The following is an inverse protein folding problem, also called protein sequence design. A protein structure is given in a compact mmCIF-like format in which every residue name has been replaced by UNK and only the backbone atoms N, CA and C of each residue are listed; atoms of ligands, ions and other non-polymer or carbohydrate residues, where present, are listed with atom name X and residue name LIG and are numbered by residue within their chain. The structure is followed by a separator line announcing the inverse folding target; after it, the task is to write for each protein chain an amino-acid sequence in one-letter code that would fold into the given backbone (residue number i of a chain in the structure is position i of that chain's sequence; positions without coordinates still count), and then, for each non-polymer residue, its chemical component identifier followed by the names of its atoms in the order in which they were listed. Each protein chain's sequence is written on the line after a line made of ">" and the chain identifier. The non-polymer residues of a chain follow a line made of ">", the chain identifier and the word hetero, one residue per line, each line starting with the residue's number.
data_IF_886532731403
#
_entry.id   IF_886532731403
#
_cell.length_a   1.000
_cell.length_b   1.000
_cell.length_c   1.000
_cell.angle_alpha   90.00
_cell.angle_beta   90.00
_cell.angle_gamma   90.00
#
_symmetry.space_group_name_H-M   'P 1'
#
loop_
_entity.id
_entity.type
_entity.pdbx_description
1 polymer ?
#
# COMPACT_ATOMS: atom_id res chain seq x y z
N UNK A 1 21.58 18.10 10.45
CA UNK A 1 21.09 18.02 9.49
C UNK A 1 22.03 17.28 8.49
N UNK A 2 21.29 15.80 8.09
CA UNK A 2 21.89 14.99 7.31
C UNK A 2 22.07 15.54 6.39
N UNK A 3 23.23 15.71 5.23
CA UNK A 3 22.78 16.32 3.89
C UNK A 3 22.09 15.04 2.76
N UNK A 4 20.35 15.27 2.60
CA UNK A 4 19.70 14.90 1.77
C UNK A 4 20.05 14.43 0.62
N UNK A 5 20.88 12.83 0.62
CA UNK A 5 21.28 12.03 -0.37
C UNK A 5 19.86 12.63 -1.26
N UNK A 6 20.06 12.14 -2.12
CA UNK A 6 18.60 12.67 -3.58
C UNK A 6 18.00 10.64 -3.60
N UNK A 7 17.00 11.22 -3.07
CA UNK A 7 16.46 9.42 -3.29
C UNK A 7 16.39 9.18 -4.63
N UNK A 8 16.73 9.42 -5.89
CA UNK A 8 16.88 8.80 -6.81
C UNK A 8 18.10 7.97 -7.02
N UNK A 9 19.01 8.13 -6.05
CA UNK A 9 20.25 6.86 -5.81
C UNK A 9 20.41 6.41 -4.79
N UNK A 10 19.16 6.74 -4.15
CA UNK A 10 18.94 5.75 -2.55
C UNK A 10 18.89 4.18 -3.11
N UNK A 11 19.59 3.35 -2.53
CA UNK A 11 19.16 1.63 -2.67
C UNK A 11 18.02 1.33 -1.15
N UNK A 12 17.13 0.91 -1.48
CA UNK A 12 16.07 0.43 -1.37
C UNK A 12 16.39 -1.49 -0.81
N UNK A 13 16.35 -1.67 0.16
CA UNK A 13 16.13 -2.70 1.36
C UNK A 13 14.67 -3.33 1.31
N UNK A 14 13.52 -4.30 0.73
CA UNK A 14 13.19 -4.81 0.86
C UNK A 14 12.34 -5.85 1.88
N UNK A 15 12.06 -5.57 2.76
CA UNK A 15 11.60 -6.27 4.14
C UNK A 15 9.87 -7.01 4.22
N UNK A 16 10.32 -8.30 4.03
CA UNK A 16 9.17 -8.98 4.76
C UNK A 16 9.26 -9.00 5.94
N UNK A 17 8.58 -8.15 7.16
CA UNK A 17 8.68 -8.52 8.18
C UNK A 17 8.12 -10.12 8.99
N UNK A 18 7.13 -10.56 8.47
CA UNK A 18 6.73 -12.09 8.35
C UNK A 18 7.68 -12.98 8.83
N UNK A 19 8.58 -13.28 7.56
CA UNK A 19 10.03 -13.49 7.59
C UNK A 19 11.23 -13.38 7.57
N UNK A 20 11.83 -12.42 8.51
CA UNK A 20 12.73 -11.76 8.46
C UNK A 20 13.47 -12.05 9.94
N UNK A 21 13.13 -11.42 10.74
CA UNK A 21 13.49 -11.81 12.21
C UNK A 21 12.45 -11.71 13.38
N UNK A 22 12.59 -13.38 13.94
CA UNK A 22 11.62 -13.05 15.17
C UNK A 22 11.95 -13.05 16.62
N UNK A 23 11.60 -12.29 16.88
CA UNK A 23 12.09 -11.21 17.98
C UNK A 23 11.62 -11.88 19.30
N UNK A 24 10.33 -12.39 19.64
CA UNK A 24 9.63 -12.32 20.32
C UNK A 24 9.55 -14.17 20.87
N UNK A 25 10.12 -14.90 19.66
CA UNK A 25 9.81 -16.15 19.86
C UNK A 25 8.68 -16.96 19.31
N UNK A 26 7.64 -16.31 18.52
CA UNK A 26 6.52 -16.74 18.40
C UNK A 26 6.57 -18.08 16.96
N UNK A 27 7.73 -17.81 16.06
CA UNK A 27 7.99 -18.35 14.90
C UNK A 27 7.67 -17.65 13.96
N UNK A 28 7.20 -16.49 13.98
CA UNK A 28 6.68 -15.39 12.96
C UNK A 28 7.54 -13.61 13.45
N UNK A 29 8.34 -13.15 12.18
CA UNK A 29 9.04 -12.19 12.20
C UNK A 29 8.54 -10.76 12.63
N UNK A 30 8.74 -9.93 13.67
CA UNK A 30 8.32 -8.76 14.02
C UNK A 30 9.38 -7.64 14.28
N UNK A 31 8.50 -6.31 14.57
CA UNK A 31 9.04 -5.04 14.26
C UNK A 31 10.15 -4.82 15.32
N UNK A 32 10.15 -5.47 16.13
CA UNK A 32 11.13 -5.13 17.42
C UNK A 32 12.57 -6.38 17.10
N UNK A 33 12.32 -7.49 16.41
CA UNK A 33 13.17 -8.13 15.61
C UNK A 33 14.16 -7.57 14.85
N UNK A 34 12.87 -6.91 13.46
CA UNK A 34 13.79 -6.09 12.84
C UNK A 34 14.62 -5.38 12.96
N UNK A 35 14.10 -4.35 14.36
CA UNK A 35 14.82 -3.53 14.59
C UNK A 35 16.13 -3.84 15.52
N UNK A 36 15.91 -5.14 16.05
CA UNK A 36 17.27 -5.61 16.35
C UNK A 36 18.39 -6.00 15.47
N UNK A 37 17.99 -5.91 14.62
CA UNK A 37 19.19 -6.61 13.16
C UNK A 37 18.95 -5.38 12.00
N UNK A 38 18.91 -4.21 12.86
CA UNK A 38 18.85 -3.11 11.39
C UNK A 38 20.59 -2.71 10.73
N UNK A 39 21.13 -3.21 11.69
CA UNK A 39 22.78 -3.08 12.13
C UNK A 39 23.15 -4.11 10.66
N UNK A 40 22.44 -5.19 10.26
CA UNK A 40 22.93 -5.63 9.41
C UNK A 40 22.58 -5.55 7.80
N UNK A 41 21.63 -4.07 7.90
CA UNK A 41 20.98 -3.55 7.15
C UNK A 41 21.97 -1.88 6.73
N UNK A 42 22.46 -1.38 7.77
CA UNK A 42 22.75 -0.28 7.58
C UNK A 42 22.84 -0.10 8.90
N UNK A 43 24.51 0.02 9.85
CA UNK A 43 24.65 0.57 11.08
C UNK A 43 25.12 2.33 11.52
N UNK A 44 24.56 2.80 10.67
CA UNK A 44 24.69 3.94 10.07
C UNK A 44 26.28 4.95 10.68
N UNK A 45 27.14 4.01 10.11
CA UNK A 45 28.61 4.10 10.07
C UNK A 45 29.11 4.22 8.33
N UNK A 46 29.46 4.99 8.04
CA UNK A 46 29.81 4.88 6.30
C UNK A 46 31.13 4.30 6.50
N UNK A 47 31.81 4.16 7.58
CA UNK A 47 33.59 3.76 7.44
C UNK A 47 33.88 2.31 7.81
N UNK A 48 32.47 1.63 8.04
CA UNK A 48 32.28 -0.01 8.23
C UNK A 48 31.91 -0.43 6.73
N UNK A 49 32.40 -1.71 6.62
CA UNK A 49 32.06 -2.95 5.58
C UNK A 49 31.10 -3.78 5.96
N UNK A 50 29.93 -3.79 6.96
CA UNK A 50 29.90 -5.22 7.83
C UNK A 50 28.62 -5.32 7.68
N UNK A 51 27.78 -4.16 7.41
CA UNK A 51 26.39 -3.76 6.45
C UNK A 51 25.98 -3.78 4.90
N UNK A 52 24.95 -3.79 4.92
CA UNK A 52 24.72 -3.76 3.26
C UNK A 52 24.80 -2.45 2.84
N UNK A 53 24.75 -1.35 3.36
CA UNK A 53 25.00 0.02 2.93
C UNK A 53 23.50 0.05 2.24
N UNK A 54 22.68 -0.04 2.71
CA UNK A 54 21.26 0.37 2.08
C UNK A 54 20.78 1.32 2.85
N UNK A 55 20.36 2.85 2.56
CA UNK A 55 19.84 3.56 3.17
C UNK A 55 18.62 4.32 2.93
N UNK A 56 17.84 3.01 2.54
CA UNK A 56 15.98 3.35 2.68
C UNK A 56 15.19 2.08 2.58
N UNK A 57 14.41 1.71 3.55
CA UNK A 57 13.60 0.44 3.88
C UNK A 57 12.29 0.55 3.11
N UNK A 58 12.19 -0.31 2.33
CA UNK A 58 10.52 -0.32 1.72
C UNK A 58 9.58 -2.12 3.07
N UNK A 59 9.49 -1.41 3.65
CA UNK A 59 8.59 -2.94 3.99
C UNK A 59 7.15 -2.73 3.78
N UNK A 60 6.93 -4.45 3.49
CA UNK A 60 5.87 -5.36 2.59
C UNK A 60 4.75 -4.91 3.75
N UNK A 61 3.77 -5.04 3.40
CA UNK A 61 2.21 -4.59 4.25
C UNK A 61 2.31 -4.80 5.72
N UNK A 62 2.01 -3.92 6.45
CA UNK A 62 2.36 -3.72 8.02
C UNK A 62 1.17 -3.82 8.41
N UNK A 63 -0.13 -3.65 8.15
CA UNK A 63 -1.25 -3.33 8.40
C UNK A 63 -1.71 -4.35 9.06
N UNK A 64 -3.19 -4.67 10.04
CA UNK A 64 -3.83 -5.80 10.07
C UNK A 64 -4.68 -6.36 9.19
N UNK A 65 -4.81 -7.18 8.84
CA UNK A 65 -4.92 -7.91 7.84
C UNK A 65 -4.74 -9.61 8.05
N UNK A 66 -6.14 -10.22 6.85
CA UNK A 66 -6.71 -11.88 7.37
C UNK A 66 -5.75 -12.71 6.44
N UNK A 67 -4.71 -12.65 5.86
CA UNK A 67 -3.66 -13.31 5.43
C UNK A 67 -1.62 -12.89 5.89
N UNK A 68 -1.35 -14.01 5.59
CA UNK A 68 -0.09 -13.43 5.89
C UNK A 68 1.01 -12.72 5.79
N UNK A 69 0.79 -12.52 4.15
CA UNK A 69 0.87 -11.39 3.33
C UNK A 69 0.18 -10.05 3.55
N UNK A 70 -0.45 -9.88 3.93
CA UNK A 70 -1.26 -8.49 4.57
C UNK A 70 -1.62 -7.59 3.40
N UNK A 71 -1.61 -7.86 1.95
CA UNK A 71 -2.38 -7.46 1.14
C UNK A 71 -3.81 -7.29 1.25
N UNK A 72 -4.35 -7.87 2.02
CA UNK A 72 -5.78 -7.78 2.29
C UNK A 72 -6.22 -7.01 3.79
N UNK A 73 -6.32 -5.63 3.54
CA UNK A 73 -6.04 -4.56 5.16
C UNK A 73 -7.51 -4.83 5.50
N UNK A 74 -7.39 -4.91 6.90
CA UNK A 74 -8.72 -4.59 7.63
C UNK A 74 -8.81 -3.15 8.57
N UNK A 75 -7.39 -2.91 8.32
CA UNK A 75 -7.43 -1.05 9.16
C UNK A 75 -6.20 -0.44 8.85
N UNK A 76 -6.60 0.75 8.58
CA UNK A 76 -5.26 1.14 7.64
C UNK A 76 -4.56 2.03 8.19
N UNK A 77 -4.82 2.24 9.78
CA UNK A 77 -4.35 3.40 10.60
C UNK A 77 -3.58 2.28 11.88
N UNK A 78 -3.32 0.66 12.17
CA UNK A 78 -2.72 0.37 13.03
C UNK A 78 -1.71 -0.51 12.77
N UNK A 79 -0.70 -1.32 13.52
CA UNK A 79 0.11 -2.33 13.17
C UNK A 79 -0.79 -3.70 13.62
N UNK A 80 -0.33 -4.95 12.06
CA UNK A 80 -0.58 -6.01 12.51
C UNK A 80 0.00 -6.77 14.18
N UNK A 81 -1.05 -7.03 15.01
CA UNK A 81 -0.84 -7.66 16.55
C UNK A 81 0.82 -8.47 16.34
N UNK A 82 0.88 -9.78 15.04
CA UNK A 82 1.58 -10.15 14.92
C UNK A 82 3.12 -9.19 14.50
N UNK A 83 3.27 -8.59 14.45
CA UNK A 83 4.16 -7.70 13.79
C UNK A 83 4.56 -6.51 15.35
N UNK A 84 4.09 -6.34 16.13
CA UNK A 84 4.12 -5.73 17.61
C UNK A 84 2.69 -4.53 17.36
N UNK A 85 3.43 -3.42 18.38
CA UNK A 85 2.60 -2.90 18.03
C UNK A 85 2.77 -0.82 17.23
N UNK A 86 2.01 0.07 17.39
CA UNK A 86 2.18 1.04 17.01
C UNK A 86 3.07 2.14 17.98
N UNK A 87 3.88 1.78 18.91
CA UNK A 87 5.03 2.18 19.48
C UNK A 87 6.31 1.37 19.30
N UNK A 88 6.18 -0.02 18.90
CA UNK A 88 7.42 -0.69 18.23
C UNK A 88 7.50 0.24 17.01
N UNK A 89 6.54 -0.14 16.16
CA UNK A 89 6.66 0.51 14.66
C UNK A 89 7.78 2.16 14.61
N UNK A 90 7.30 3.49 15.66
CA UNK A 90 7.81 4.02 15.96
C UNK A 90 9.22 3.95 16.31
N UNK A 91 9.47 2.83 17.43
CA UNK A 91 10.73 2.66 17.78
C UNK A 91 11.32 2.48 16.31
N UNK A 92 11.21 1.90 15.79
CA UNK A 92 11.36 1.32 14.31
C UNK A 92 12.08 2.10 13.42
N UNK A 93 11.22 2.99 13.08
CA UNK A 93 11.15 4.01 12.38
C UNK A 93 12.44 5.57 12.94
N UNK A 94 12.19 5.46 14.09
CA UNK A 94 13.68 6.29 14.82
C UNK A 94 14.67 5.83 14.59
N UNK A 95 15.07 4.33 15.04
CA UNK A 95 16.25 3.64 15.28
C UNK A 95 16.49 3.68 13.20
N UNK A 96 15.77 3.63 12.84
CA UNK A 96 16.10 3.93 10.97
C UNK A 96 16.59 5.58 10.70
N UNK A 97 16.39 6.59 11.44
CA UNK A 97 16.57 7.39 10.99
C UNK A 97 17.53 7.93 11.67
N UNK A 98 17.93 7.55 12.83
CA UNK A 98 19.23 7.51 13.37
C UNK A 98 20.54 7.29 12.58
N UNK A 99 20.24 6.32 11.87
CA UNK A 99 21.26 5.48 10.79
C UNK A 99 20.91 6.16 9.84
N UNK A 100 20.44 7.11 9.41
CA UNK A 100 19.99 7.98 7.87
C UNK A 100 19.44 7.31 6.81
N UNK A 101 18.88 6.22 7.62
CA UNK A 101 17.86 5.16 6.64
C UNK A 101 16.56 5.78 6.87
N UNK A 102 15.73 6.36 5.72
CA UNK A 102 14.14 6.14 5.17
C UNK A 102 13.40 5.07 5.36
N UNK A 103 12.11 5.38 5.59
CA UNK A 103 11.29 4.49 5.92
C UNK A 103 10.33 4.52 4.61
N UNK A 104 10.24 3.17 4.33
CA UNK A 104 8.67 3.05 2.76
C UNK A 104 7.73 2.34 3.39
N UNK A 105 6.39 2.34 3.28
CA UNK A 105 5.93 1.69 3.63
C UNK A 105 4.60 0.76 2.47
N UNK A 106 4.78 0.01 1.98
CA UNK A 106 3.42 -0.86 1.37
C UNK A 106 2.02 -0.25 1.14
N UNK A 107 1.35 0.57 0.54
CA UNK A 107 0.53 1.15 0.35
C UNK A 107 -0.65 0.46 -0.19
N UNK A 108 -1.94 -0.16 -0.05
CA UNK A 108 -2.72 -0.89 -0.76
C UNK A 108 -3.95 0.05 -0.69
N UNK A 109 -4.05 0.66 -1.68
CA UNK A 109 -5.45 2.16 -1.86
C UNK A 109 -6.11 1.32 -3.00
N UNK A 110 -5.62 0.63 -3.81
CA UNK A 110 -6.53 -0.25 -5.33
C UNK A 110 -7.80 -1.46 -4.21
N UNK A 111 -7.52 -1.98 -3.48
CA UNK A 111 -8.72 -2.84 -2.42
C UNK A 111 -8.09 -2.72 -0.58
N UNK A 112 -9.66 -3.95 -0.80
CA UNK A 112 -9.20 -4.38 0.94
C UNK A 112 -9.63 -4.87 1.11
N UNK A 113 -9.66 -5.92 2.47
CA UNK A 113 -10.02 -6.90 2.56
C UNK A 113 -11.52 -6.97 2.67
N UNK A 114 -12.10 -7.95 2.31
CA UNK A 114 -13.51 -8.09 2.31
C UNK A 114 -14.07 -8.29 4.38
N UNK A 115 -13.05 -8.58 5.34
CA UNK A 115 -13.39 -8.14 6.26
C UNK A 115 -13.22 -6.55 6.99
N UNK A 116 -12.79 -5.65 6.04
CA UNK A 116 -12.52 -4.59 6.06
C UNK A 116 -14.37 -3.67 6.50
N UNK A 117 -14.54 -2.99 7.89
CA UNK A 117 -15.56 -2.42 8.27
C UNK A 117 -16.12 -2.24 7.04
N UNK A 118 -15.95 -0.85 6.15
CA UNK A 118 -16.09 -0.54 5.24
C UNK A 118 -17.08 -1.33 4.27
N UNK A 119 -16.31 -2.71 3.76
CA UNK A 119 -17.12 -3.64 2.71
C UNK A 119 -18.60 -4.11 3.54
N UNK A 120 -18.02 -4.61 4.92
CA UNK A 120 -18.83 -5.48 5.80
C UNK A 120 -20.21 -4.16 5.74
N UNK A 121 -19.98 -2.99 6.06
CA UNK A 121 -21.29 -1.79 6.42
C UNK A 121 -22.02 -2.32 4.88
N UNK A 122 -21.33 -1.95 3.66
CA UNK A 122 -22.27 -2.00 2.65
C UNK A 122 -22.84 -3.12 2.33
N UNK A 123 -21.90 -4.35 2.59
CA UNK A 123 -22.60 -5.14 2.21
C UNK A 123 -23.70 -5.73 3.03
N UNK A 124 -23.81 -5.45 3.95
CA UNK A 124 -24.69 -5.86 4.79
C UNK A 124 -25.89 -4.59 4.64
N UNK A 125 -26.28 -3.16 4.39
CA UNK A 125 -26.84 -2.54 3.52
C UNK A 125 -27.47 -3.22 2.64
N UNK A 126 -26.62 -3.85 1.55
CA UNK A 126 -26.79 -4.33 -0.14
C UNK A 126 -27.92 -5.47 0.29
N UNK A 127 -27.39 -6.37 1.51
CA UNK A 127 -27.86 -7.60 1.61
C UNK A 127 -30.05 -7.11 2.41
N UNK A 128 -29.77 -6.08 2.85
CA UNK A 128 -31.56 -5.46 3.53
C UNK A 128 -32.03 -4.74 2.55
N UNK A 129 -31.36 -4.66 1.50
CA UNK A 129 -31.91 -3.48 0.58
C UNK A 129 -33.00 -4.40 -0.24
N UNK A 130 -33.88 -4.04 -0.63
CA UNK A 130 -35.27 -4.60 -1.08
C UNK A 130 -34.84 -4.70 -2.51
N UNK A 131 -35.73 -5.57 -2.89
CA UNK A 131 -35.53 -6.15 -4.40
C UNK A 131 -35.61 -5.30 -5.20
N UNK A 132 -34.76 -4.37 -6.08
CA UNK A 132 -35.35 -3.61 -7.17
C UNK A 132 -34.84 -2.07 -7.00
N UNK A 133 -34.83 -2.06 -5.55
CA UNK A 133 -34.24 -0.67 -4.80
C UNK A 133 -32.78 -0.27 -5.01
N UNK A 134 -32.27 1.04 -5.61
CA UNK A 134 -30.84 1.70 -5.98
C UNK A 134 -30.57 1.75 -4.31
N UNK A 135 -29.50 1.91 -3.85
CA UNK A 135 -28.57 2.11 -2.85
C UNK A 135 -28.69 3.70 -2.93
N UNK A 136 -28.63 4.19 -1.55
CA UNK A 136 -29.10 5.48 -1.08
C UNK A 136 -27.41 5.68 -0.38
N UNK A 137 -26.72 6.89 -0.66
CA UNK A 137 -25.51 7.17 -0.31
C UNK A 137 -25.33 7.63 0.94
N UNK A 138 -26.89 8.25 0.89
CA UNK A 138 -27.06 9.11 2.33
C UNK A 138 -26.99 8.43 3.35
N UNK A 139 -27.61 7.40 3.21
CA UNK A 139 -28.34 6.19 4.31
C UNK A 139 -27.00 5.24 4.33
N UNK A 140 -26.15 4.95 3.79
CA UNK A 140 -24.64 4.36 3.96
C UNK A 140 -23.89 4.65 2.72
N UNK A 141 -23.11 5.74 3.08
CA UNK A 141 -21.81 5.95 2.67
C UNK A 141 -20.85 5.21 1.89
N UNK A 142 -20.62 4.29 2.12
CA UNK A 142 -19.69 2.61 2.14
C UNK A 142 -20.50 2.17 0.75
N UNK A 143 -21.44 2.34 -0.01
CA UNK A 143 -21.88 1.63 -1.02
C UNK A 143 -21.08 2.36 -1.96
N UNK A 144 -20.56 3.43 -1.78
CA UNK A 144 -19.88 4.55 -3.08
C UNK A 144 -17.85 4.14 -3.12
N UNK A 145 -17.98 3.31 -1.44
CA UNK A 145 -16.46 3.27 -1.40
C UNK A 145 -15.76 1.99 -2.71
N UNK A 146 -16.88 1.16 -2.84
CA UNK A 146 -16.84 0.12 -3.90
C UNK A 146 -17.68 0.13 -5.02
N UNK A 147 -17.17 -0.32 -6.17
CA UNK A 147 -17.89 -0.87 -7.50
C UNK A 147 -18.76 -1.95 -7.12
N UNK A 148 -20.29 -1.53 -6.70
CA UNK A 148 -21.08 -2.60 -7.02
C UNK A 148 -22.00 -2.56 -8.23
N UNK A 149 -22.75 -3.47 -8.72
CA UNK A 149 -23.15 -3.71 -9.58
C UNK A 149 -24.57 -5.11 -9.57
N UNK A 150 -25.42 -4.79 -10.30
CA UNK A 150 -26.36 -5.84 -10.53
C UNK A 150 -26.13 -6.78 -11.69
N UNK A 151 -25.24 -5.75 -12.63
CA UNK A 151 -24.57 -6.96 -13.36
C UNK A 151 -23.27 -7.65 -13.29
N UNK A 152 -23.17 -8.92 -13.91
CA UNK A 152 -21.57 -9.61 -13.32
C UNK A 152 -20.59 -8.89 -14.27
N UNK A 153 -19.82 -8.20 -14.10
CA UNK A 153 -18.69 -7.64 -14.92
C UNK A 153 -17.56 -8.19 -14.97
N UNK A 154 -16.60 -8.50 -15.52
CA UNK A 154 -15.15 -9.50 -15.88
C UNK A 154 -14.46 -8.67 -14.57
N UNK A 155 -13.73 -9.53 -14.16
CA UNK A 155 -13.03 -9.52 -12.37
C UNK A 155 -14.32 -9.25 -11.16
N UNK A 156 -15.71 -8.98 -11.96
CA UNK A 156 -16.85 -9.37 -10.46
C UNK A 156 -17.08 -10.50 -9.97
N UNK A 157 -17.43 -10.31 -8.47
CA UNK A 157 -18.03 -11.24 -7.91
C UNK A 157 -19.07 -11.35 -7.16
N UNK A 158 -20.00 -12.22 -6.71
CA UNK A 158 -21.26 -12.24 -6.31
C UNK A 158 -20.73 -11.91 -4.95
N UNK A 159 -22.04 -10.36 -4.46
CA UNK A 159 -22.44 -10.46 -3.25
C UNK A 159 -23.20 -11.43 -2.31
N UNK A 160 -22.84 -12.55 -1.92
CA UNK A 160 -23.18 -14.06 -0.85
C UNK A 160 -24.75 -13.69 -1.05
N UNK A 161 -25.55 -14.24 -1.31
CA UNK A 161 -27.19 -14.22 -0.84
C UNK A 161 -27.81 -12.91 -1.34
N UNK A 162 -26.82 -12.24 -2.10
CA UNK A 162 -28.30 -10.83 -2.89
C UNK A 162 -27.73 -11.10 -4.27
N UNK A 163 -28.18 -10.74 -5.05
CA UNK A 163 -28.21 -10.12 -6.55
C UNK A 163 -27.48 -8.82 -7.22
N UNK A 164 -26.26 -8.62 -6.07
CA UNK A 164 -25.44 -7.26 -6.60
C UNK A 164 -24.39 -8.64 -6.67
N UNK A 165 -23.02 -7.36 -7.33
CA UNK A 165 -21.86 -8.15 -7.79
C UNK A 165 -20.81 -6.68 -6.94
N UNK A 166 -19.55 -6.87 -6.82
CA UNK A 166 -18.74 -6.33 -6.42
C UNK A 166 -17.15 -6.31 -7.37
N UNK A 167 -16.69 -5.55 -7.41
CA UNK A 167 -15.58 -5.81 -7.89
C UNK A 167 -14.22 -6.02 -6.73
N UNK A 168 -13.44 -7.27 -7.63
CA UNK A 168 -12.38 -7.75 -7.08
C UNK A 168 -11.56 -8.62 -7.98
N UNK A 169 -10.45 -7.82 -8.81
CA UNK A 169 -9.86 -7.77 -9.61
C UNK A 169 -8.71 -9.50 -9.40
N UNK A 170 -8.38 -9.07 -7.92
CA UNK A 170 -7.50 -10.09 -7.93
C UNK A 170 -8.00 -11.70 -6.93
N UNK A 171 -8.73 -11.23 -5.98
CA UNK A 171 -9.51 -12.40 -5.61
C UNK A 171 -10.92 -11.54 -4.51
N UNK A 172 -11.56 -12.77 -4.77
CA UNK A 172 -12.95 -12.62 -4.29
C UNK A 172 -13.06 -11.86 -2.31
N UNK A 173 -12.27 -12.05 -1.78
CA UNK A 173 -11.66 -11.65 -0.45
C UNK A 173 -10.78 -10.20 -0.30
N UNK A 174 -10.43 -9.50 -1.79
CA UNK A 174 -10.39 -8.15 -1.91
C UNK A 174 -11.07 -7.35 -2.73
N UNK A 175 -12.19 -6.86 -2.28
CA UNK A 175 -12.97 -6.08 -2.98
C UNK A 175 -12.17 -4.61 -3.43
N UNK A 176 -12.08 -4.26 -4.78
CA UNK A 176 -11.46 -3.03 -5.49
C UNK A 176 -12.26 -2.10 -4.29
N UNK A 177 -11.92 -0.70 -4.16
CA UNK A 177 -11.89 0.60 -3.71
C UNK A 177 -12.67 1.73 -5.23
N UNK A 178 -13.15 2.31 -5.01
CA UNK A 178 -13.98 3.04 -5.80
C UNK A 178 -12.64 4.27 -6.04
N UNK A 179 -11.53 4.75 -6.15
CA UNK A 179 -10.69 5.73 -6.11
C UNK A 179 -10.90 6.83 -6.85
N UNK A 180 -12.16 7.15 -7.38
CA UNK A 180 -12.85 8.31 -7.78
C UNK A 180 -13.81 8.74 -7.18
N UNK A 181 -14.17 7.95 -5.96
CA UNK A 181 -15.05 8.59 -5.03
C UNK A 181 -14.20 9.58 -3.95
N UNK A 182 -14.63 10.80 -3.87
CA UNK A 182 -14.53 11.92 -2.90
C UNK A 182 -14.10 11.16 -1.27
N UNK A 183 -14.89 10.62 -1.45
CA UNK A 183 -15.48 10.29 0.15
C UNK A 183 -14.15 9.25 0.28
N UNK A 184 -13.83 8.37 -0.44
CA UNK A 184 -12.65 7.51 -0.42
C UNK A 184 -11.17 8.14 -0.54
N UNK A 185 -11.32 9.02 -1.25
CA UNK A 185 -9.99 9.87 -1.30
C UNK A 185 -9.99 10.49 -0.15
N UNK A 186 -11.16 11.22 0.59
CA UNK A 186 -11.00 11.97 1.93
C UNK A 186 -10.27 11.14 3.17
N UNK A 187 -10.82 10.00 2.85
CA UNK A 187 -10.21 8.57 3.65
C UNK A 187 -8.82 8.59 3.67
N UNK A 188 -8.08 7.82 2.44
CA UNK A 188 -6.76 8.05 2.26
C UNK A 188 -5.65 9.25 2.24
N UNK A 189 -6.58 10.60 2.52
CA UNK A 189 -5.78 11.94 3.02
C UNK A 189 -5.48 11.90 4.56
N UNK A 190 -6.69 11.64 4.97
CA UNK A 190 -6.28 11.41 6.40
C UNK A 190 -5.61 10.01 6.75
N UNK A 191 -5.42 8.89 6.14
CA UNK A 191 -4.74 7.81 6.62
C UNK A 191 -3.00 8.35 6.11
N UNK A 192 -2.98 9.14 5.50
CA UNK A 192 -1.58 9.54 4.61
C UNK A 192 -1.08 10.30 6.10
N UNK A 193 -1.83 10.99 6.32
CA UNK A 193 -1.49 12.09 7.25
C UNK A 193 -0.97 11.43 8.64
N UNK A 194 -2.10 10.33 8.97
CA UNK A 194 -1.65 8.84 10.17
C UNK A 194 0.16 8.97 10.06
N UNK A 195 0.22 8.01 8.81
CA UNK A 195 1.45 7.55 8.71
C UNK A 195 2.62 8.57 8.29
N UNK A 196 2.61 9.97 7.77
CA UNK A 196 3.63 10.95 7.76
C UNK A 196 3.89 11.44 8.97
N UNK A 197 2.96 11.46 10.38
CA UNK A 197 3.10 12.02 11.84
C UNK A 197 3.49 10.42 12.22
N UNK A 198 3.37 9.67 12.23
CA UNK A 198 4.58 8.04 12.64
C UNK A 198 5.55 8.45 11.78
N UNK A 199 5.98 9.21 10.88
CA UNK A 199 7.77 9.82 10.48
C UNK A 199 7.88 8.61 9.42
N UNK A 200 6.97 8.03 8.49
CA UNK A 200 7.16 7.40 6.97
C UNK A 200 8.01 8.63 6.51
N UNK A 201 8.47 7.94 5.36
CA UNK A 201 9.27 8.52 4.32
C UNK A 201 8.96 8.44 2.97
N UNK A 202 8.26 7.59 2.43
CA UNK A 202 7.59 7.11 1.14
C UNK A 202 6.65 6.08 1.17
N UNK A 203 5.91 6.09 0.27
CA UNK A 203 4.79 5.24 -0.03
C UNK A 203 5.09 4.54 -1.53
N UNK A 204 4.91 2.77 -1.27
CA UNK A 204 5.11 1.87 -2.54
C UNK A 204 3.41 1.99 -2.52
N UNK A 205 3.07 2.15 -4.00
CA UNK A 205 1.99 2.37 -4.03
C UNK A 205 1.47 0.74 -4.81
N UNK A 206 0.85 -0.20 -4.26
CA UNK A 206 0.59 -1.07 -4.80
C UNK A 206 -0.93 -1.20 -5.61
N UNK A 207 -0.49 -2.13 -6.83
CA UNK A 207 -1.15 -2.11 -7.59
C UNK A 207 -1.64 -0.59 -8.65
N UNK A 208 -0.86 0.03 -9.00
CA UNK A 208 -1.24 1.25 -9.16
C UNK A 208 -2.32 1.17 -10.55
N UNK A 209 -1.54 0.07 -11.88
CA UNK A 209 -2.20 -0.25 -12.64
C UNK A 209 -4.02 -0.63 -12.93
N UNK A 210 -4.99 -0.88 -11.81
CA UNK A 210 -5.65 -1.54 -11.36
C UNK A 210 -6.61 -0.66 -10.87
N UNK A 211 -5.83 0.24 -10.14
CA UNK A 211 -7.04 1.71 -9.54
C UNK A 211 -8.24 1.84 -10.11
N UNK A 212 -8.44 1.90 -11.52
CA UNK A 212 -9.26 2.10 -12.61
C UNK A 212 -9.44 0.71 -13.69
N UNK A 213 -10.02 -0.24 -13.77
CA UNK A 213 -9.65 -1.21 -14.48
C UNK A 213 -9.32 -0.68 -16.18
N UNK A 214 -8.65 -0.91 -16.96
CA UNK A 214 -8.52 -0.64 -18.05
C UNK A 214 -8.25 0.50 -18.42
N UNK A 215 -8.21 1.59 -17.43
CA UNK A 215 -8.39 3.12 -17.87
C UNK A 215 -6.44 3.52 -17.79
N UNK A 216 -6.13 3.55 -18.58
CA UNK A 216 -4.57 4.27 -18.18
C UNK A 216 -4.56 5.82 -17.30
N UNK A 217 -5.76 6.76 -18.16
CA UNK A 217 -5.54 8.22 -18.08
C UNK A 217 -6.21 8.53 -16.74
N UNK A 218 -7.27 7.53 -16.10
CA UNK A 218 -7.70 7.75 -15.19
C UNK A 218 -6.75 7.15 -13.84
N UNK A 219 -6.47 5.79 -14.09
CA UNK A 219 -4.39 5.26 -13.68
C UNK A 219 -3.95 6.47 -13.09
N UNK A 220 -3.17 7.59 -13.72
CA UNK A 220 -2.92 8.57 -14.09
C UNK A 220 -3.58 9.70 -13.14
N UNK A 221 -4.34 9.67 -13.87
CA UNK A 221 -5.34 11.18 -13.09
C UNK A 221 -4.96 10.75 -11.33
N UNK A 222 -5.54 9.09 -10.65
CA UNK A 222 -5.37 8.89 -9.22
C UNK A 222 -4.38 8.55 -9.14
N UNK A 223 -3.31 8.72 -9.26
CA UNK A 223 -1.74 8.80 -9.07
C UNK A 223 -1.21 10.18 -8.79
N UNK A 224 -1.68 11.32 -10.10
CA UNK A 224 -1.81 12.59 -9.48
C UNK A 224 -2.16 13.27 -8.79
N UNK A 225 -3.32 13.06 -8.66
CA UNK A 225 -4.31 13.51 -7.03
C UNK A 225 -3.25 12.72 -5.83
N UNK A 226 -2.99 11.49 -5.60
CA UNK A 226 -2.29 10.97 -4.36
C UNK A 226 -0.45 11.71 -4.16
N UNK A 227 -0.01 12.01 -5.09
CA UNK A 227 1.32 12.69 -5.59
C UNK A 227 1.18 13.88 -5.23
N UNK A 228 0.28 14.43 -5.26
CA UNK A 228 0.03 16.10 -5.33
C UNK A 228 -0.33 16.20 -3.71
N UNK A 229 -1.39 15.90 -3.07
CA UNK A 229 -1.52 15.28 -1.94
C UNK A 229 -0.86 15.13 -0.89
N UNK A 230 0.11 14.18 -1.29
CA UNK A 230 1.50 13.76 -0.54
C UNK A 230 2.65 14.77 -0.19
N UNK A 231 2.76 15.29 -1.63
CA UNK A 231 3.77 16.37 -1.29
C UNK A 231 3.52 18.29 -1.22
N UNK A 232 2.33 18.21 -0.79
CA UNK A 232 1.67 19.33 -0.03
C UNK A 232 1.89 18.85 0.97
N UNK A 233 1.56 17.95 1.71
CA UNK A 233 1.95 17.35 3.20
C UNK A 233 3.46 17.61 3.20
N UNK A 234 4.02 16.71 2.50
CA UNK A 234 5.38 16.71 3.51
C UNK A 234 6.50 16.58 1.65
N UNK A 235 6.78 17.43 1.25
CA UNK A 235 7.08 17.67 -0.37
C UNK A 235 8.33 16.76 -0.41
N UNK A 236 9.36 16.07 0.16
CA UNK A 236 10.55 15.18 0.36
C UNK A 236 10.16 13.32 0.76
N UNK A 237 8.60 13.22 0.40
CA UNK A 237 8.17 11.89 0.62
C UNK A 237 8.19 11.42 -0.56
N UNK A 238 9.03 9.77 -1.15
CA UNK A 238 9.21 9.26 -1.62
C UNK A 238 7.88 8.19 -2.33
N UNK A 239 7.20 8.35 -3.70
CA UNK A 239 6.32 7.61 -4.11
C UNK A 239 6.83 6.67 -5.31
N UNK A 240 7.13 5.44 -5.13
CA UNK A 240 7.26 4.64 -6.11
C UNK A 240 5.72 3.48 -6.38
N UNK A 241 5.10 3.62 -8.05
CA UNK A 241 4.23 2.94 -8.07
C UNK A 241 4.36 1.43 -8.68
N UNK A 242 3.53 0.21 -8.00
CA UNK A 242 3.38 -0.74 -8.94
C UNK A 242 2.70 -1.17 -9.80
N UNK A 243 3.47 -0.71 -11.26
CA UNK A 243 2.85 -0.62 -12.89
C UNK A 243 3.22 -1.91 -13.40
N UNK A 244 2.71 -2.75 -13.20
CA UNK A 244 3.11 -4.38 -13.58
C UNK A 244 2.49 -4.41 -15.15
N UNK A 245 3.82 -3.62 -15.82
CA UNK A 245 2.96 -3.61 -17.92
C UNK A 245 4.62 -3.64 -18.24
N UNK A 246 4.36 -3.40 -19.75
CA UNK A 246 6.03 -3.30 -19.95
C UNK A 246 6.26 -1.54 -20.53
N UNK A 247 7.44 -1.42 -20.90
CA UNK A 247 7.80 0.23 -20.70
C UNK A 247 7.32 0.93 -21.37
N UNK A 248 6.99 0.55 -22.38
CA UNK A 248 5.75 1.73 -23.02
C UNK A 248 4.42 1.96 -22.33
N UNK A 249 3.82 1.13 -21.63
CA UNK A 249 2.91 1.72 -20.79
C UNK A 249 3.17 2.23 -19.39
N UNK A 250 4.07 1.88 -18.47
CA UNK A 250 4.84 2.56 -17.46
C UNK A 250 5.04 3.25 -17.22
N UNK A 251 6.26 3.85 -18.64
CA UNK A 251 6.61 4.92 -18.58
C UNK A 251 5.19 6.28 -18.90
N UNK A 252 4.30 5.97 -19.02
CA UNK A 252 3.14 7.16 -19.23
C UNK A 252 2.88 7.56 -17.83
N UNK A 253 2.82 6.43 -16.80
CA UNK A 253 2.79 6.90 -15.31
C UNK A 253 3.48 8.06 -14.82
N UNK A 254 4.66 8.01 -15.07
CA UNK A 254 5.34 9.25 -14.84
C UNK A 254 4.82 10.57 -14.92
N UNK A 255 3.56 10.76 -15.94
CA UNK A 255 2.55 11.94 -16.26
C UNK A 255 2.48 12.70 -15.16
N UNK A 256 1.79 11.17 -14.02
CA UNK A 256 1.29 11.58 -12.81
C UNK A 256 2.03 12.15 -11.45
N UNK A 257 3.63 12.44 -12.07
CA UNK A 257 4.38 12.88 -10.91
C UNK A 257 5.10 12.51 -10.17
N UNK A 258 4.61 11.19 -10.12
CA UNK A 258 5.12 9.90 -9.09
C UNK A 258 7.22 10.11 -9.26
N UNK A 259 7.96 9.99 -8.40
CA UNK A 259 8.83 9.85 -8.17
C UNK A 259 9.52 8.71 -9.16
N UNK A 260 9.00 7.12 -9.10
CA UNK A 260 9.45 6.09 -8.78
C UNK A 260 8.66 5.36 -9.72
N UNK A 261 8.85 4.29 -10.63
CA UNK A 261 7.84 2.67 -10.95
C UNK A 261 9.10 1.43 -11.14
N UNK A 262 8.21 0.58 -10.78
CA UNK A 262 9.43 -0.63 -10.74
C UNK A 262 9.58 -0.90 -12.25
N UNK A 263 10.45 -1.77 -12.57
CA UNK A 263 10.91 -1.72 -13.86
C UNK A 263 11.15 -3.28 -13.94
N UNK A 264 10.12 -3.96 -14.29
CA UNK A 264 9.72 -5.35 -14.49
C UNK A 264 10.66 -5.82 -15.89
N UNK A 265 10.68 -5.18 -16.92
CA UNK A 265 11.58 -5.58 -17.97
C UNK A 265 12.63 -5.74 -17.79
N UNK A 266 13.14 -4.88 -16.99
CA UNK A 266 14.62 -5.02 -16.23
C UNK A 266 14.68 -6.22 -15.64
N UNK A 267 13.65 -6.64 -14.47
CA UNK A 267 14.49 -7.32 -13.87
C UNK A 267 13.07 -9.29 -13.51
N UNK A 268 12.52 -8.70 -14.58
CA UNK A 268 12.21 -10.21 -14.74
C UNK A 268 12.49 -11.30 -15.26
N UNK A 269 12.35 -12.89 -15.02
CA UNK A 269 12.97 -13.81 -15.06
C UNK A 269 13.52 -14.11 -17.18
N UNK A 270 13.12 -13.17 -17.51
CA UNK A 270 13.01 -12.86 -19.11
C UNK A 270 13.59 -11.63 -19.64
N UNK A 271 13.92 -10.45 -18.58
CA UNK A 271 14.12 -9.24 -18.79
C UNK A 271 15.70 -8.70 -18.99
N UNK A 272 15.99 -7.87 -19.14
CA UNK A 272 17.54 -7.44 -19.40
C UNK A 272 18.87 -7.96 -18.56
N UNK A 273 18.70 -8.28 -17.49
CA UNK A 273 19.86 -8.76 -16.25
C UNK A 273 19.35 -10.05 -16.51
N UNK A 274 18.49 -10.70 -16.93
CA UNK A 274 18.69 -12.26 -17.10
C UNK A 274 19.20 -13.00 -18.18
N UNK A 275 19.60 -11.63 -19.23
CA UNK A 275 20.14 -12.03 -20.82
C UNK A 275 21.90 -11.42 -20.90
#
# INVERSE_FOLDING_TARGET
>A
EAAGTDDLYRSWYEVFVYSFYDGDGDGIGDLPGLTEKLDYINDGNPATDTDLGCDGIWLMPVMPATTYHKYDVTDYCAIDEQYGTMEDFETFVNACHERGIRVMIDFVMNHTSSQHPWFQTAAEYLKDLPEGMEPDTEACPYVDYYHFSREKGSGYCQLAGTDWYYEAQFWSEMPDLNLESEAVRQEFDEITDFWLEKGVDGFRLDAAKEYETGSIDSNIEILSWFNNMVKEKKSDTYIVAEVWSDLETYAQYYQSGIDSSFDFTFADKDGVIAK
#
